data_IF_982695134036
#
_entry.id   IF_982695134036
#
_cell.length_a   1.000
_cell.length_b   1.000
_cell.length_c   1.000
_cell.angle_alpha   90.00
_cell.angle_beta   90.00
_cell.angle_gamma   90.00
#
_symmetry.space_group_name_H-M   'P 1'
#
loop_
_entity.id
_entity.type
_entity.pdbx_description
1 polymer ?
#
# COMPACT_ATOMS: atom_id res chain seq x y z
N UNK A 1 -16.60 17.44 -0.29
CA UNK A 1 -16.15 16.67 0.56
C UNK A 1 -17.63 17.13 2.23
N UNK A 2 -18.58 18.51 1.83
CA UNK A 2 -18.62 18.73 3.03
C UNK A 2 -20.20 18.56 3.40
N UNK A 3 -20.13 17.33 3.15
CA UNK A 3 -22.05 16.71 3.30
C UNK A 3 -21.76 16.02 4.70
N UNK A 4 -20.51 15.36 4.92
CA UNK A 4 -20.20 13.95 5.73
C UNK A 4 -19.88 15.16 6.73
N UNK A 5 -18.81 15.56 7.21
CA UNK A 5 -18.49 16.13 7.85
C UNK A 5 -17.74 17.64 7.64
N UNK A 6 -18.24 19.33 7.69
CA UNK A 6 -17.69 20.06 7.53
C UNK A 6 -17.07 20.91 8.45
N UNK A 7 -16.26 20.14 9.71
CA UNK A 7 -14.88 20.40 9.72
C UNK A 7 -13.68 19.61 10.18
N UNK A 8 -13.88 18.51 9.23
CA UNK A 8 -12.78 17.74 8.88
C UNK A 8 -12.33 18.20 7.49
N UNK A 9 -10.91 18.95 7.26
CA UNK A 9 -10.18 19.26 6.34
C UNK A 9 -8.88 17.91 5.75
N UNK A 10 -9.58 17.56 4.23
CA UNK A 10 -8.29 16.38 3.62
C UNK A 10 -7.47 17.39 3.06
N UNK A 11 -5.84 17.01 3.44
CA UNK A 11 -4.82 17.12 2.98
C UNK A 11 -4.43 16.12 2.05
N UNK A 12 -4.25 16.74 0.78
CA UNK A 12 -3.73 15.54 -0.29
C UNK A 12 -2.00 15.80 -0.35
N UNK A 13 -1.54 14.60 0.19
CA UNK A 13 -0.05 14.62 -0.45
C UNK A 13 0.28 13.10 -1.42
N UNK A 14 1.40 13.83 -2.27
CA UNK A 14 1.83 13.07 -3.43
C UNK A 14 2.77 11.96 -2.50
N UNK A 15 2.30 11.22 -3.35
CA UNK A 15 4.03 9.77 -2.73
C UNK A 15 5.32 10.03 -3.57
N UNK A 16 5.58 9.84 -2.66
CA UNK A 16 7.46 10.16 -3.26
C UNK A 16 7.56 9.11 -4.68
N UNK A 17 9.02 9.74 -5.38
CA UNK A 17 8.64 8.98 -6.54
C UNK A 17 9.39 7.58 -6.52
N UNK A 18 10.28 7.01 -5.59
CA UNK A 18 10.34 5.86 -5.27
C UNK A 18 9.09 4.63 -5.42
N UNK A 19 8.01 5.04 -4.51
CA UNK A 19 6.67 4.70 -4.17
C UNK A 19 5.15 5.04 -5.23
N UNK A 20 5.52 6.02 -6.07
CA UNK A 20 4.48 6.48 -6.81
C UNK A 20 3.18 5.20 -7.34
N UNK A 21 4.39 3.93 -7.94
CA UNK A 21 3.58 3.01 -8.34
C UNK A 21 3.09 1.82 -7.91
N UNK A 22 3.90 1.73 -6.59
CA UNK A 22 3.09 0.89 -5.59
C UNK A 22 1.57 0.74 -5.17
N UNK A 23 0.87 -0.77 -5.22
CA UNK A 23 -0.26 -0.61 -5.56
C UNK A 23 -0.81 -1.98 -4.70
N UNK A 24 -1.35 -1.62 -3.19
CA UNK A 24 -1.26 -3.06 -2.27
C UNK A 24 -2.40 -4.56 -3.31
N UNK A 25 -3.13 -4.03 -4.16
CA UNK A 25 -3.61 -5.34 -5.12
C UNK A 25 -2.66 -5.99 -6.00
N UNK A 26 -1.66 -5.01 -6.31
CA UNK A 26 -0.55 -5.62 -7.07
C UNK A 26 0.43 -6.26 -6.43
N UNK A 27 0.96 -5.95 -5.53
CA UNK A 27 1.92 -6.51 -4.17
C UNK A 27 1.21 -8.02 -3.75
N UNK A 28 0.02 -7.95 -3.54
CA UNK A 28 -0.87 -9.21 -2.51
C UNK A 28 -0.86 -10.09 -4.09
N UNK A 29 -0.86 -9.71 -4.90
CA UNK A 29 -0.76 -10.58 -6.46
C UNK A 29 -0.07 -11.20 -6.65
N UNK A 30 1.04 -10.52 -6.86
CA UNK A 30 2.80 -11.21 -6.64
C UNK A 30 2.89 -11.99 -5.70
N UNK A 31 3.05 -11.79 -4.65
CA UNK A 31 2.68 -12.35 -3.26
C UNK A 31 2.59 -13.82 -3.45
N UNK A 32 1.01 -14.05 -3.89
CA UNK A 32 0.03 -15.21 -3.83
C UNK A 32 0.49 -15.98 -4.79
N UNK A 33 1.12 -15.49 -6.41
CA UNK A 33 1.97 -16.16 -7.54
C UNK A 33 3.63 -16.53 -6.88
N UNK A 34 3.57 -16.45 -5.35
CA UNK A 34 5.06 -16.87 -4.85
C UNK A 34 6.30 -16.06 -5.34
N UNK A 35 5.81 -14.61 -5.96
CA UNK A 35 6.92 -14.05 -5.90
C UNK A 35 7.44 -13.22 -5.10
N UNK A 36 9.01 -13.03 -4.95
CA UNK A 36 9.35 -11.89 -3.56
C UNK A 36 8.59 -10.77 -3.74
N UNK A 37 7.99 -9.74 -2.80
CA UNK A 37 7.87 -8.56 -2.82
C UNK A 37 8.78 -7.58 -1.81
N UNK A 38 9.69 -8.28 -1.22
CA UNK A 38 10.37 -8.02 -0.29
C UNK A 38 10.79 -6.58 -0.14
N UNK A 39 10.93 -5.80 -1.25
CA UNK A 39 11.80 -4.85 -2.00
C UNK A 39 10.37 -3.32 -1.81
N UNK A 40 8.83 -3.73 -1.64
CA UNK A 40 8.01 -3.25 -2.10
C UNK A 40 6.99 -3.05 -0.35
N UNK A 41 7.55 -3.79 0.67
CA UNK A 41 6.88 -3.88 1.82
C UNK A 41 8.02 -3.83 2.77
N UNK A 42 7.81 -3.49 4.40
CA UNK A 42 8.34 -3.46 5.68
C UNK A 42 8.51 -4.72 5.79
N UNK A 43 9.49 -5.25 6.31
CA UNK A 43 10.08 -6.53 6.82
C UNK A 43 8.64 -7.38 7.59
N UNK A 44 7.86 -6.92 8.59
CA UNK A 44 7.00 -7.24 9.02
C UNK A 44 5.55 -7.83 7.81
N UNK A 45 5.34 -7.08 7.12
CA UNK A 45 4.44 -7.35 6.27
C UNK A 45 4.92 -8.52 5.29
N UNK A 46 6.12 -8.51 5.36
CA UNK A 46 5.86 -9.68 4.04
C UNK A 46 6.15 -11.06 4.27
N UNK A 47 6.69 -10.78 5.81
CA UNK A 47 6.79 -12.32 6.65
C UNK A 47 5.00 -12.82 6.72
N UNK A 48 3.88 -11.49 7.12
CA UNK A 48 2.93 -12.06 6.88
C UNK A 48 1.83 -12.74 5.57
N UNK A 49 2.68 -11.86 4.47
CA UNK A 49 2.47 -12.28 3.71
C UNK A 49 2.80 -13.70 2.78
N UNK A 50 3.85 -14.13 3.37
CA UNK A 50 4.39 -15.38 3.64
C UNK A 50 3.82 -16.32 4.06
N UNK A 51 2.75 -16.50 4.98
CA UNK A 51 1.87 -17.15 5.77
C UNK A 51 0.92 -17.52 5.68
N UNK A 52 0.13 -16.52 4.15
CA UNK A 52 -1.06 -16.91 3.86
C UNK A 52 -0.90 -17.67 2.46
#
# INVERSE_FOLDING_TARGET
MDKLQPGIETVFLPAAEETQFISSSFVKEVARLGGDVSVFVPHNVHEHLRDC
#
